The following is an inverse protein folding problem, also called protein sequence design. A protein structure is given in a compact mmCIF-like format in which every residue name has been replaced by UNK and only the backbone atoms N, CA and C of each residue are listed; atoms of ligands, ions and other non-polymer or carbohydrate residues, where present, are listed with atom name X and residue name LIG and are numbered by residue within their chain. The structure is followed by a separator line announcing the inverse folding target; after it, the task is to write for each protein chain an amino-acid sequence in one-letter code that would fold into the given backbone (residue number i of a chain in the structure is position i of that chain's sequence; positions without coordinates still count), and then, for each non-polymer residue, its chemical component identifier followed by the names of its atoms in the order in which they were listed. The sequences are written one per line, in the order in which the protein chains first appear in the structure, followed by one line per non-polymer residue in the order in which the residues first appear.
data_IF_164141939408
#
_entry.id   IF_164141939408
#
_cell.length_a   1.000
_cell.length_b   1.000
_cell.length_c   1.000
_cell.angle_alpha   90.00
_cell.angle_beta   90.00
_cell.angle_gamma   90.00
#
_symmetry.space_group_name_H-M   'P 1'
#
loop_
_entity.id
_entity.type
_entity.pdbx_description
1 polymer ?
#
# COMPACT_ATOMS: atom_id res chain seq x y z
N UNK A 1 13.98 4.90 23.36
CA UNK A 1 13.51 6.10 22.60
C UNK A 1 14.49 6.27 21.81
N UNK A 2 14.11 5.30 20.62
CA UNK A 2 15.34 5.40 19.06
C UNK A 2 15.83 6.73 18.74
N UNK A 3 16.25 7.50 18.91
CA UNK A 3 16.84 8.58 17.76
C UNK A 3 16.54 8.35 16.34
N UNK A 4 15.36 8.06 15.89
CA UNK A 4 14.68 8.63 14.16
C UNK A 4 15.35 10.07 13.87
N UNK A 5 16.68 9.66 13.38
CA UNK A 5 16.64 10.59 12.30
C UNK A 5 15.92 10.75 11.07
N UNK A 6 15.42 12.40 11.29
CA UNK A 6 14.59 12.21 10.38
C UNK A 6 15.19 12.53 8.68
N UNK A 7 14.10 12.03 8.04
CA UNK A 7 14.70 12.24 6.31
C UNK A 7 14.71 13.58 6.33
N UNK A 8 15.81 14.28 6.36
CA UNK A 8 15.93 16.25 6.25
C UNK A 8 16.08 16.21 4.73
N UNK A 9 16.54 15.58 3.64
CA UNK A 9 16.84 15.79 2.65
C UNK A 9 15.75 14.88 1.48
N UNK A 10 14.50 14.89 1.41
CA UNK A 10 13.53 13.97 0.98
C UNK A 10 13.98 13.97 -1.00
N UNK A 11 14.53 15.20 -1.45
CA UNK A 11 14.91 15.84 -2.79
C UNK A 11 15.72 14.43 -3.53
N UNK A 12 16.58 14.70 -2.53
CA UNK A 12 18.04 14.20 -2.58
C UNK A 12 17.68 12.39 -2.64
N UNK A 13 16.94 11.75 -1.89
CA UNK A 13 16.56 10.52 -1.46
C UNK A 13 15.49 9.76 -2.80
N UNK A 14 14.19 10.80 -2.94
CA UNK A 14 13.52 10.08 -4.07
C UNK A 14 13.08 11.32 -4.58
N UNK A 15 13.53 12.56 -5.06
CA UNK A 15 13.35 13.32 -5.76
C UNK A 15 13.62 12.95 -7.03
N UNK A 16 13.62 11.75 -7.67
CA UNK A 16 13.52 11.66 -8.94
C UNK A 16 12.85 10.17 -9.39
N UNK A 17 11.59 9.90 -8.26
CA UNK A 17 10.24 9.47 -8.21
C UNK A 17 9.56 9.81 -9.20
N UNK A 18 9.61 11.33 -8.95
CA UNK A 18 8.41 12.45 -9.43
C UNK A 18 8.32 11.84 -10.82
N UNK A 19 9.69 11.17 -11.93
CA UNK A 19 9.37 10.87 -13.07
C UNK A 19 9.32 9.70 -13.21
N UNK A 20 8.47 9.08 -12.42
CA UNK A 20 8.06 7.84 -12.70
C UNK A 20 6.49 7.95 -12.98
N UNK A 21 5.84 9.25 -12.60
CA UNK A 21 4.95 9.44 -13.10
C UNK A 21 4.98 10.63 -13.84
N UNK A 22 5.21 10.98 -15.16
CA UNK A 22 5.75 12.06 -16.14
C UNK A 22 5.39 11.49 -16.86
N UNK A 23 4.97 12.68 -18.35
CA UNK A 23 4.42 11.93 -19.34
C UNK A 23 5.78 11.81 -20.67
N UNK A 24 6.99 11.97 -19.83
CA UNK A 24 8.06 12.07 -20.80
C UNK A 24 8.56 10.80 -20.47
N UNK A 25 8.86 10.18 -21.58
CA UNK A 25 8.79 8.63 -21.84
C UNK A 25 10.53 8.37 -21.45
N UNK A 26 11.68 9.24 -21.49
CA UNK A 26 12.39 9.76 -21.37
C UNK A 26 13.03 9.35 -19.82
N UNK A 27 12.07 10.53 -19.20
CA UNK A 27 12.13 10.78 -18.12
C UNK A 27 11.87 9.41 -17.00
N UNK A 28 10.65 8.68 -17.66
CA UNK A 28 10.12 7.91 -16.78
C UNK A 28 10.80 6.77 -16.72
N UNK A 29 11.41 6.49 -17.94
CA UNK A 29 12.25 5.70 -18.02
C UNK A 29 13.65 5.46 -17.47
N UNK A 30 14.08 6.45 -17.63
CA UNK A 30 15.27 7.00 -16.04
C UNK A 30 14.84 6.95 -14.70
N UNK A 31 13.89 6.96 -14.18
CA UNK A 31 13.25 6.59 -13.21
C UNK A 31 13.12 5.58 -12.68
N UNK A 32 12.50 4.80 -13.64
CA UNK A 32 12.15 2.81 -13.66
C UNK A 32 13.75 2.58 -13.37
N UNK A 33 14.40 2.50 -14.23
CA UNK A 33 15.57 2.10 -13.94
C UNK A 33 16.34 2.28 -12.54
N UNK A 34 16.48 3.58 -12.05
CA UNK A 34 16.72 3.75 -10.86
C UNK A 34 16.06 3.23 -9.97
N UNK A 35 14.69 2.71 -10.11
CA UNK A 35 14.06 2.11 -9.41
C UNK A 35 14.63 0.41 -9.27
N UNK A 36 14.81 0.04 -10.34
CA UNK A 36 15.38 -1.67 -10.70
C UNK A 36 16.83 -1.83 -9.83
N UNK A 37 17.60 -0.86 -10.05
CA UNK A 37 18.81 -0.83 -9.77
C UNK A 37 18.81 -0.78 -7.94
N UNK A 38 18.25 0.30 -7.22
CA UNK A 38 18.00 0.21 -5.99
C UNK A 38 17.45 -0.95 -5.24
N UNK A 39 16.32 -1.64 -5.83
CA UNK A 39 15.42 -2.38 -5.30
C UNK A 39 16.98 -3.80 -5.82
N UNK A 40 17.67 -3.83 -6.87
CA UNK A 40 18.33 -4.72 -7.34
C UNK A 40 19.53 -5.11 -5.91
N UNK A 41 20.08 -4.04 -5.51
CA UNK A 41 21.13 -3.59 -4.83
C UNK A 41 20.67 -3.88 -3.29
N UNK A 42 19.77 -3.68 -3.04
CA UNK A 42 18.24 -3.98 -1.98
C UNK A 42 18.29 -5.75 -1.33
N UNK A 43 17.97 -6.47 -2.67
CA UNK A 43 18.05 -7.66 -2.79
C UNK A 43 19.12 -8.37 -2.39
N UNK A 44 20.48 -8.10 -2.98
CA UNK A 44 21.79 -8.72 -3.08
C UNK A 44 22.32 -8.60 -1.67
N UNK A 45 22.25 -6.97 -1.00
CA UNK A 45 22.68 -6.67 0.38
C UNK A 45 21.45 -7.74 1.60
N UNK A 46 20.49 -8.35 0.76
CA UNK A 46 19.73 -9.03 1.87
C UNK A 46 19.88 -10.79 1.58
N UNK A 47 20.38 -11.05 0.32
CA UNK A 47 21.00 -12.31 0.04
C UNK A 47 22.33 -12.69 1.21
N UNK A 48 23.03 -11.62 1.03
CA UNK A 48 24.58 -11.58 1.84
C UNK A 48 24.23 -11.32 2.97
N UNK A 49 23.11 -10.36 3.69
CA UNK A 49 23.11 -10.93 5.31
C UNK A 49 22.45 -12.17 5.56
N UNK A 50 21.41 -12.65 4.71
CA UNK A 50 20.88 -14.05 5.05
C UNK A 50 22.07 -15.28 4.91
N UNK A 51 23.04 -15.27 3.73
CA UNK A 51 24.34 -16.11 3.81
C UNK A 51 24.74 -15.72 5.10
N UNK A 52 25.14 -15.20 5.81
CA UNK A 52 25.58 -14.69 6.87
C UNK A 52 25.20 -15.42 8.50
N UNK A 53 23.69 -14.65 8.21
CA UNK A 53 23.05 -15.60 9.00
C UNK A 53 22.74 -17.08 9.54
N UNK A 54 22.79 -17.50 8.08
CA UNK A 54 22.77 -19.10 8.44
C UNK A 54 23.91 -19.84 8.20
N UNK A 55 25.22 -19.18 8.39
CA UNK A 55 26.03 -19.88 8.75
C UNK A 55 26.66 -20.07 10.06
N UNK A 56 27.25 -20.94 10.23
CA UNK A 56 27.71 -22.29 11.69
C UNK A 56 29.11 -22.17 11.49
N UNK A 57 29.60 -22.13 12.37
CA UNK A 57 29.07 -20.80 13.33
C UNK A 57 29.16 -19.69 13.01
N UNK A 58 28.41 -18.84 14.10
CA UNK A 58 27.71 -17.42 13.75
C UNK A 58 29.03 -16.50 14.12
N UNK A 59 29.13 -15.33 13.09
CA UNK A 59 29.94 -13.95 13.60
C UNK A 59 29.02 -13.46 13.76
N UNK A 60 29.47 -12.45 15.31
CA UNK A 60 27.98 -11.29 15.56
C UNK A 60 28.96 -9.77 14.96
N UNK A 61 29.77 -9.70 15.01
CA UNK A 61 30.47 -8.78 13.88
C UNK A 61 30.29 -8.47 12.54
N UNK A 62 30.16 -9.67 11.86
CA UNK A 62 29.89 -9.91 10.40
C UNK A 62 28.59 -10.17 10.36
N UNK A 63 27.54 -10.45 11.03
CA UNK A 63 26.36 -10.30 11.06
C UNK A 63 25.50 -8.87 10.99
N UNK A 64 26.02 -8.08 12.31
CA UNK A 64 26.30 -6.66 12.09
C UNK A 64 26.50 -5.76 10.98
N UNK A 65 27.36 -6.45 10.52
CA UNK A 65 28.14 -5.42 9.29
C UNK A 65 27.28 -5.47 8.33
N UNK A 66 26.59 -6.73 7.87
CA UNK A 66 25.51 -7.36 6.59
C UNK A 66 24.25 -6.53 6.69
N UNK A 67 23.91 -6.47 8.29
CA UNK A 67 23.00 -5.74 8.59
C UNK A 67 22.75 -4.37 8.32
N UNK A 68 23.36 -3.46 8.94
CA UNK A 68 23.92 -2.66 8.57
C UNK A 68 23.79 -1.85 6.75
N UNK A 69 24.65 -2.93 6.01
CA UNK A 69 24.05 -2.82 4.69
C UNK A 69 22.89 -2.82 4.08
N UNK A 70 22.55 -4.20 4.39
CA UNK A 70 20.82 -4.33 4.13
C UNK A 70 20.09 -3.28 4.44
N UNK A 71 20.26 -2.64 6.00
CA UNK A 71 19.07 -1.73 6.02
C UNK A 71 19.39 -0.30 5.28
N UNK A 72 20.71 -0.08 5.25
CA UNK A 72 20.75 0.74 4.20
C UNK A 72 20.62 1.30 2.96
N UNK A 73 21.09 -0.09 2.27
CA UNK A 73 19.73 -0.61 1.07
C UNK A 73 18.72 -0.37 1.14
N UNK A 74 18.12 -1.07 2.20
CA UNK A 74 16.21 -1.30 1.74
C UNK A 74 15.91 0.71 2.04
N UNK A 75 16.66 1.10 2.65
CA UNK A 75 16.08 2.52 3.51
C UNK A 75 16.53 3.22 1.66
N UNK A 76 17.14 2.96 0.90
CA UNK A 76 17.15 3.61 -0.59
C UNK A 76 15.76 3.35 -1.19
N UNK A 77 14.99 2.15 -0.94
CA UNK A 77 13.97 1.78 -1.61
C UNK A 77 12.96 2.43 -1.03
N UNK A 78 12.21 3.41 -2.03
CA UNK A 78 10.52 4.24 -1.77
C UNK A 78 9.80 3.59 -0.67
N UNK A 79 9.25 2.36 -0.83
CA UNK A 79 8.57 2.09 0.29
C UNK A 79 8.79 1.73 1.03
N UNK A 80 10.31 1.38 1.59
CA UNK A 80 10.87 1.33 3.10
C UNK A 80 11.18 2.80 3.67
N UNK A 81 11.64 3.81 2.83
CA UNK A 81 12.14 5.04 3.15
C UNK A 81 10.97 5.68 3.36
N UNK A 82 9.47 5.65 2.80
CA UNK A 82 8.70 6.75 2.52
C UNK A 82 7.79 6.08 4.59
N UNK A 83 8.24 4.38 4.83
CA UNK A 83 7.59 3.77 5.75
C UNK A 83 8.54 3.94 6.81
N UNK A 84 9.64 4.12 6.86
CA UNK A 84 10.69 4.18 7.90
C UNK A 84 10.69 5.55 8.55
N UNK A 85 10.20 6.62 7.83
CA UNK A 85 10.20 7.92 8.15
C UNK A 85 8.73 8.58 8.33
N UNK A 86 7.77 7.59 8.40
CA UNK A 86 6.31 7.92 8.29
C UNK A 86 6.08 8.45 9.40
N UNK A 87 5.43 10.05 9.80
CA UNK A 87 5.15 11.06 11.15
C UNK A 87 3.32 10.49 11.45
N UNK A 88 3.57 10.81 12.66
CA UNK A 88 2.15 10.78 13.69
C UNK A 88 0.88 11.30 12.09
N UNK A 89 -0.25 10.75 12.42
CA UNK A 89 -1.22 10.92 11.85
C UNK A 89 -2.12 12.93 12.23
N UNK A 90 -1.06 13.37 12.74
CA UNK A 90 -1.37 14.58 12.94
C UNK A 90 -0.25 15.58 12.32
N UNK A 91 0.75 15.09 11.85
CA UNK A 91 1.76 15.86 11.31
C UNK A 91 1.96 15.31 9.95
N UNK A 92 1.24 14.70 9.04
CA UNK A 92 0.95 13.78 8.00
C UNK A 92 1.23 15.21 6.65
N UNK A 93 -0.13 15.94 6.97
CA UNK A 93 -0.06 16.92 6.07
C UNK A 93 1.00 17.68 5.67
N UNK A 94 1.71 18.43 6.68
CA UNK A 94 3.14 18.98 6.98
C UNK A 94 4.49 18.23 6.36
N UNK A 95 4.28 16.64 5.92
CA UNK A 95 5.12 15.91 5.90
C UNK A 95 6.27 15.97 5.15
N UNK A 96 7.30 15.96 5.12
CA UNK A 96 8.04 16.37 3.95
C UNK A 96 8.22 14.82 2.67
N UNK A 97 7.97 13.99 3.27
CA UNK A 97 7.90 12.32 2.53
C UNK A 97 6.55 12.49 1.62
N UNK A 98 5.33 13.49 1.92
CA UNK A 98 3.60 13.29 1.53
C UNK A 98 4.60 13.70 -0.19
N UNK A 99 4.94 14.52 -0.69
CA UNK A 99 4.92 14.71 -2.20
C UNK A 99 4.85 13.21 -3.36
N UNK A 100 5.99 12.08 -1.88
CA UNK A 100 6.89 11.17 -2.53
C UNK A 100 5.76 10.17 -2.43
N UNK A 101 5.44 10.02 -1.41
CA UNK A 101 3.98 8.91 -1.00
C UNK A 101 3.13 8.96 -2.19
N UNK A 102 2.41 10.41 -2.10
CA UNK A 102 1.63 10.73 -3.53
C UNK A 102 2.14 9.84 -4.62
N UNK A 103 3.36 10.59 -4.90
CA UNK A 103 3.46 10.04 -6.48
C UNK A 103 3.90 8.25 -6.22
N UNK A 104 4.40 7.54 -4.76
CA UNK A 104 4.26 5.99 -5.13
C UNK A 104 3.18 5.64 -5.71
N UNK A 105 2.11 5.99 -5.01
CA UNK A 105 0.23 5.54 -5.40
C UNK A 105 -0.31 6.48 -6.52
N UNK A 106 0.37 6.90 -6.94
CA UNK A 106 -0.20 7.82 -8.21
C UNK A 106 0.70 6.97 -9.14
N UNK A 107 1.82 6.25 -9.70
CA UNK A 107 2.69 5.89 -9.85
C UNK A 107 1.93 4.36 -10.04
N UNK A 108 1.87 3.82 -8.74
CA UNK A 108 0.79 2.37 -8.86
C UNK A 108 -0.92 2.63 -9.45
N UNK A 109 -0.86 3.85 -9.65
CA UNK A 109 -2.51 4.17 -9.92
C UNK A 109 -2.67 4.04 -11.83
N UNK A 110 -1.40 4.64 -12.07
CA UNK A 110 -1.19 5.12 -13.81
C UNK A 110 -1.04 4.31 -14.42
N UNK A 111 -0.01 3.53 -13.98
CA UNK A 111 0.99 2.47 -14.31
C UNK A 111 0.80 0.97 -13.90
N UNK A 112 -0.08 0.55 -13.45
CA UNK A 112 -0.32 -0.67 -12.48
C UNK A 112 0.49 -2.13 -13.37
N UNK A 113 0.17 -1.81 -14.74
CA UNK A 113 1.16 -2.97 -15.19
C UNK A 113 2.18 -3.27 -14.78
N UNK A 114 2.94 -1.83 -14.90
CA UNK A 114 4.58 -1.98 -14.83
C UNK A 114 4.63 -1.81 -12.79
N UNK A 115 3.74 -1.09 -12.25
CA UNK A 115 4.05 -1.82 -10.86
C UNK A 115 3.66 -3.15 -10.24
N UNK A 116 3.08 -3.63 -10.83
CA UNK A 116 3.08 -4.90 -10.46
C UNK A 116 3.92 -6.24 -10.78
N UNK A 117 4.81 -5.56 -12.08
CA UNK A 117 6.08 -6.35 -12.58
C UNK A 117 6.80 -5.94 -11.87
N UNK A 118 7.25 -4.51 -11.26
CA UNK A 118 8.40 -4.33 -10.28
C UNK A 118 8.31 -4.34 -8.96
N UNK A 119 7.33 -3.65 -8.79
CA UNK A 119 7.43 -2.76 -7.43
C UNK A 119 6.06 -3.12 -6.27
N UNK A 120 5.42 -4.12 -7.04
CA UNK A 120 4.11 -5.03 -6.25
C UNK A 120 4.76 -5.30 -4.69
N UNK A 121 4.33 -4.49 -3.57
CA UNK A 121 4.10 -4.66 -2.27
C UNK A 121 2.91 -3.85 -1.75
N UNK A 122 2.33 -4.44 -1.64
CA UNK A 122 0.41 -4.49 -1.38
C UNK A 122 0.71 -3.97 -0.03
N UNK A 123 1.61 -4.92 0.84
CA UNK A 123 1.53 -3.51 2.21
C UNK A 123 2.26 -2.82 2.30
N UNK A 124 3.17 -2.36 1.66
CA UNK A 124 2.94 -0.37 1.47
C UNK A 124 2.25 0.51 0.79
N UNK A 125 1.64 -0.26 -0.27
CA UNK A 125 0.27 0.71 -0.64
C UNK A 125 -0.95 0.91 0.56
N UNK A 126 -1.38 -0.32 0.96
CA UNK A 126 -2.15 -0.53 1.86
C UNK A 126 -1.91 0.48 3.30
N UNK A 127 -0.74 0.30 4.10
CA UNK A 127 0.03 1.51 4.80
C UNK A 127 0.57 2.98 4.49
N UNK A 128 0.54 3.40 3.04
CA UNK A 128 0.47 4.58 2.41
C UNK A 128 -1.06 5.32 2.62
N UNK A 129 -1.88 4.17 1.87
CA UNK A 129 -3.25 4.47 2.25
C UNK A 129 -3.96 4.74 3.64
N UNK A 130 -3.45 4.09 4.16
CA UNK A 130 -4.11 4.14 5.79
C UNK A 130 -3.29 5.53 5.99
N UNK A 131 -2.17 6.16 5.90
CA UNK A 131 -1.05 7.15 6.17
C UNK A 131 -2.25 8.33 5.54
N UNK A 132 -1.81 8.45 4.56
CA UNK A 132 -2.91 9.89 3.99
C UNK A 132 -4.35 9.50 3.74
N UNK A 133 -4.61 9.02 4.64
CA UNK A 133 -6.60 8.59 5.16
C UNK A 133 -6.31 9.60 6.39
N UNK A 134 -5.84 10.56 6.14
CA UNK A 134 -6.12 12.01 7.65
C UNK A 134 -6.85 12.97 6.98
N UNK A 135 -7.61 14.31 7.75
CA UNK A 135 -7.88 15.30 7.54
C UNK A 135 -6.91 16.10 7.46
N UNK A 136 -7.09 17.31 7.20
CA UNK A 136 -5.88 18.35 7.26
C UNK A 136 -5.24 18.48 6.23
N UNK A 137 -5.44 17.86 4.92
CA UNK A 137 -4.26 18.23 3.44
C UNK A 137 -5.13 18.99 3.04
N UNK A 138 -4.34 19.77 2.39
CA UNK A 138 -4.75 21.49 2.07
C UNK A 138 -3.22 21.47 0.52
N UNK A 139 -4.14 22.89 -0.38
CA UNK A 139 -3.62 23.49 -1.40
C UNK A 139 -3.06 22.05 -2.47
N UNK A 140 -1.60 21.69 -3.08
CA UNK A 140 -1.56 21.17 -4.32
C UNK A 140 -1.85 19.38 -3.41
N UNK A 141 -1.14 18.88 -1.96
CA UNK A 141 -1.28 18.02 -1.63
C UNK A 141 -3.02 16.83 -1.80
N UNK A 142 -4.36 18.21 -1.32
CA UNK A 142 -5.71 17.81 -1.54
C UNK A 142 -5.65 17.53 -3.18
N UNK A 143 -5.55 18.40 -3.77
CA UNK A 143 -5.65 18.68 -5.32
C UNK A 143 -5.43 16.82 -5.60
N UNK A 144 -4.30 16.82 -5.67
CA UNK A 144 -3.76 15.46 -6.23
C UNK A 144 -4.19 14.19 -5.24
N UNK A 145 -4.61 14.36 -4.31
CA UNK A 145 -5.43 13.45 -3.36
C UNK A 145 -6.53 13.09 -3.95
N UNK A 146 -7.34 14.33 -5.07
CA UNK A 146 -8.48 13.90 -5.59
C UNK A 146 -8.23 13.50 -6.75
N UNK A 147 -7.23 14.00 -7.50
CA UNK A 147 -7.19 13.15 -8.73
C UNK A 147 -6.45 11.76 -8.74
N UNK A 148 -5.92 11.27 -7.60
CA UNK A 148 -5.53 9.86 -6.95
C UNK A 148 -7.07 9.21 -7.21
N UNK A 149 -8.16 9.63 -6.44
CA UNK A 149 -9.39 8.88 -6.10
C UNK A 149 -10.17 8.79 -7.23
N UNK A 150 -10.02 9.97 -7.98
CA UNK A 150 -10.85 9.85 -9.55
C UNK A 150 -10.09 9.14 -10.31
N UNK A 151 -8.68 8.94 -11.05
CA UNK A 151 -7.97 7.99 -11.25
C UNK A 151 -8.22 6.85 -11.15
N UNK A 152 -8.16 6.08 -9.95
CA UNK A 152 -8.68 4.77 -9.31
C UNK A 152 -10.58 4.20 -9.24
N UNK A 153 -10.90 5.41 -9.64
CA UNK A 153 -11.89 5.36 -9.85
C UNK A 153 -12.73 4.64 -11.46
N UNK A 154 -11.94 5.30 -12.49
CA UNK A 154 -11.83 5.71 -13.54
C UNK A 154 -11.45 4.27 -14.35
N UNK A 155 -10.09 3.45 -13.77
CA UNK A 155 -9.65 2.32 -14.34
C UNK A 155 -10.54 0.92 -13.76
N UNK A 156 -10.28 0.15 -14.28
CA UNK A 156 -10.68 -1.61 -13.82
C UNK A 156 -10.37 -1.49 -12.83
N UNK A 157 -11.71 -1.80 -11.66
CA UNK A 157 -11.40 -2.28 -10.62
C UNK A 157 -10.34 -3.46 -10.29
N UNK A 158 -9.57 -3.48 -9.42
CA UNK A 158 -8.45 -4.05 -8.59
C UNK A 158 -8.92 -4.18 -7.03
N UNK A 159 -8.43 -5.68 -6.84
CA UNK A 159 -8.57 -6.35 -5.23
C UNK A 159 -8.48 -5.22 -4.02
N UNK A 160 -7.47 -4.47 -4.18
CA UNK A 160 -7.15 -3.43 -3.04
C UNK A 160 -7.62 -2.16 -2.97
N UNK A 161 -8.10 -1.59 -4.48
CA UNK A 161 -8.91 -0.40 -4.96
C UNK A 161 -10.04 0.50 -4.06
N UNK A 162 -10.96 -0.36 -3.47
CA UNK A 162 -11.51 -0.22 -2.17
C UNK A 162 -10.56 0.89 -1.03
N UNK A 163 -9.25 0.39 -1.03
CA UNK A 163 -8.92 1.14 0.33
C UNK A 163 -8.71 2.48 -0.19
N UNK A 164 -8.23 3.34 -1.43
CA UNK A 164 -8.97 4.44 -1.41
C UNK A 164 -10.30 4.98 -1.25
N UNK A 165 -11.40 4.83 -0.66
CA UNK A 165 -12.37 4.99 -0.13
C UNK A 165 -12.03 5.33 1.28
N UNK A 166 -10.45 5.62 1.54
CA UNK A 166 -10.76 5.90 3.15
C UNK A 166 -9.95 7.30 3.14
N UNK A 167 -8.81 7.74 1.66
CA UNK A 167 -8.44 8.93 1.40
C UNK A 167 -10.20 9.47 0.73
N UNK A 168 -11.24 9.13 0.03
CA UNK A 168 -11.97 9.45 0.08
C UNK A 168 -12.67 10.09 0.95
N UNK A 169 -13.01 9.66 2.17
CA UNK A 169 -13.52 10.45 3.00
C UNK A 169 -12.76 11.60 3.84
N UNK A 170 -11.75 11.88 3.92
CA UNK A 170 -11.06 12.56 4.43
C UNK A 170 -11.01 13.49 3.92
N UNK A 171 -10.73 13.63 2.37
CA UNK A 171 -10.88 14.77 1.71
C UNK A 171 -12.64 15.13 1.04
N UNK A 172 -13.49 14.34 1.78
CA UNK A 172 -15.18 14.51 1.29
C UNK A 172 -15.16 16.36 1.36
N UNK A 173 -16.08 16.46 0.14
CA UNK A 173 -16.55 17.85 -0.11
C UNK A 173 -17.10 17.81 -1.52
N UNK A 174 -17.16 19.05 -1.92
CA UNK A 174 -18.16 19.62 -3.21
C UNK A 174 -17.55 19.12 -4.41
N UNK A 175 -16.16 19.25 -4.18
CA UNK A 175 -15.22 18.63 -5.64
C UNK A 175 -15.11 17.24 -6.20
N UNK A 176 -15.29 16.69 -4.86
CA UNK A 176 -14.98 15.40 -4.61
C UNK A 176 -16.30 14.49 -5.37
N UNK A 177 -17.05 15.11 -5.24
CA UNK A 177 -18.88 14.92 -5.00
C UNK A 177 -19.20 15.06 -6.58
N UNK A 178 -18.79 16.28 -7.01
CA UNK A 178 -18.98 16.18 -8.22
C UNK A 178 -17.91 15.85 -9.06
N UNK A 179 -16.79 15.10 -9.09
CA UNK A 179 -15.98 14.54 -9.99
C UNK A 179 -16.59 13.15 -9.71
N UNK A 180 -17.50 12.58 -8.73
CA UNK A 180 -17.93 11.39 -8.92
C UNK A 180 -19.26 10.91 -9.52
N UNK A 181 -19.86 11.95 -9.06
CA UNK A 181 -21.19 12.37 -9.97
C UNK A 181 -20.94 12.07 -11.43
N UNK A 182 -20.00 12.85 -11.90
CA UNK A 182 -19.93 12.50 -13.38
C UNK A 182 -19.14 11.34 -13.95
N UNK A 183 -18.07 10.65 -13.14
CA UNK A 183 -17.82 9.22 -13.00
C UNK A 183 -19.36 8.12 -12.73
N UNK A 184 -20.17 8.76 -12.57
CA UNK A 184 -21.29 7.75 -12.52
C UNK A 184 -22.49 7.40 -13.42
N UNK A 185 -21.83 8.58 -14.31
CA UNK A 185 -22.58 8.90 -15.70
C UNK A 185 -22.03 8.18 -16.91
N UNK A 186 -20.77 7.44 -15.98
CA UNK A 186 -19.68 7.23 -17.48
C UNK A 186 -20.57 6.23 -18.38
N UNK A 187 -19.50 6.03 -19.32
CA UNK A 187 -20.00 4.89 -20.75
C UNK A 187 -20.07 3.23 -19.81
N UNK A 188 -18.66 3.52 -19.45
CA UNK A 188 -18.53 2.31 -19.10
C UNK A 188 -18.83 1.57 -17.30
N UNK A 189 -19.22 0.63 -17.27
CA UNK A 189 -19.63 -0.09 -16.08
C UNK A 189 -19.03 -0.09 -14.86
N UNK A 190 -17.94 0.07 -14.68
CA UNK A 190 -17.08 -0.65 -13.90
C UNK A 190 -16.67 0.66 -13.12
N UNK A 191 -16.69 1.91 -13.97
CA UNK A 191 -16.85 3.42 -13.32
C UNK A 191 -17.74 3.95 -12.76
N UNK A 192 -18.90 3.75 -13.36
CA UNK A 192 -20.15 4.24 -12.96
C UNK A 192 -20.55 3.02 -11.43
N UNK A 193 -19.94 1.89 -11.41
CA UNK A 193 -20.05 0.74 -10.11
C UNK A 193 -19.15 1.66 -9.28
N UNK A 194 -18.00 1.51 -9.51
CA UNK A 194 -17.14 2.52 -8.48
C UNK A 194 -17.50 3.91 -7.79
N UNK A 195 -17.90 4.63 -8.67
CA UNK A 195 -18.10 5.59 -8.34
C UNK A 195 -19.48 5.65 -7.56
N UNK A 196 -20.83 5.31 -7.81
CA UNK A 196 -21.95 5.21 -7.26
C UNK A 196 -21.42 4.38 -5.70
N UNK A 197 -20.69 3.57 -5.77
CA UNK A 197 -20.48 2.56 -4.71
C UNK A 197 -19.42 3.71 -3.83
N UNK A 198 -18.75 4.48 -3.99
CA UNK A 198 -17.59 5.60 -3.48
C UNK A 198 -18.49 6.58 -2.32
N UNK A 199 -20.02 7.12 -3.41
CA UNK A 199 -20.48 8.13 -3.09
C UNK A 199 -21.42 7.45 -2.15
N UNK A 200 -21.95 6.36 -2.41
CA UNK A 200 -22.93 5.58 -1.16
C UNK A 200 -21.96 5.27 -0.07
N UNK A 201 -20.65 5.19 0.04
CA UNK A 201 -19.88 5.29 1.20
C UNK A 201 -19.64 6.64 1.93
N UNK A 202 -19.69 7.55 1.23
CA UNK A 202 -19.10 9.16 1.76
C UNK A 202 -20.79 9.50 2.22
N UNK A 203 -21.96 9.07 1.82
CA UNK A 203 -23.71 9.16 2.29
C UNK A 203 -23.24 8.24 3.68
N UNK A 204 -22.36 7.08 3.94
CA UNK A 204 -22.71 6.45 5.25
C UNK A 204 -21.20 5.98 5.51
N UNK A 205 -20.69 7.11 6.33
CA UNK A 205 -19.22 6.99 7.00
C UNK A 205 -19.14 6.20 8.04
N UNK A 206 -20.25 5.59 8.91
CA UNK A 206 -20.57 4.80 9.58
C UNK A 206 -20.60 3.44 8.87
N UNK A 207 -20.65 3.35 7.66
CA UNK A 207 -20.52 1.83 7.24
C UNK A 207 -18.79 1.20 7.36
N UNK A 208 -18.26 0.29 7.52
CA UNK A 208 -16.68 -0.31 7.44
C UNK A 208 -15.96 -0.12 5.67
N UNK A 209 -15.23 -0.10 5.44
CA UNK A 209 -14.58 0.17 4.04
C UNK A 209 -14.48 -1.43 3.86
N UNK A 210 -15.17 -2.64 3.86
CA UNK A 210 -14.42 -3.69 3.43
C UNK A 210 -15.18 -4.64 2.05
N UNK A 211 -14.82 -5.65 1.65
CA UNK A 211 -14.99 -6.45 0.55
C UNK A 211 -16.62 -6.81 0.58
N UNK A 212 -16.99 -7.27 1.80
CA UNK A 212 -18.58 -7.70 2.03
C UNK A 212 -19.80 -6.44 1.89
N UNK A 213 -19.08 -4.91 1.93
CA UNK A 213 -19.92 -3.79 1.87
C UNK A 213 -20.15 -3.79 0.73
N UNK A 214 -18.76 -4.11 -0.53
CA UNK A 214 -18.95 -3.43 -2.24
C UNK A 214 -19.84 -5.04 -2.59
N UNK A 215 -19.46 -6.27 -2.47
CA UNK A 215 -20.64 -7.25 -2.55
C UNK A 215 -22.25 -6.89 -2.68
N UNK A 216 -22.51 -6.56 -1.27
CA UNK A 216 -23.86 -6.08 -0.72
C UNK A 216 -24.08 -4.83 -1.91
N UNK A 217 -23.77 -3.97 -1.86
CA UNK A 217 -24.00 -2.62 -2.60
C UNK A 217 -24.49 -3.22 -3.76
N UNK A 218 -23.30 -4.17 -4.31
CA UNK A 218 -23.48 -4.45 -5.82
C UNK A 218 -24.87 -5.23 -5.81
N UNK A 219 -25.06 -6.25 -4.96
CA UNK A 219 -26.36 -7.14 -4.85
C UNK A 219 -27.74 -6.07 -4.98
N UNK A 220 -27.60 -5.29 -4.29
CA UNK A 220 -28.52 -4.37 -4.11
C UNK A 220 -28.97 -3.49 -5.41
N UNK A 221 -27.74 -2.76 -6.06
CA UNK A 221 -28.16 -2.52 -7.15
C UNK A 221 -28.60 -3.25 -8.27
N UNK A 222 -28.15 -4.42 -8.38
CA UNK A 222 -28.88 -5.18 -9.26
C UNK A 222 -30.68 -6.00 -8.94
N UNK A 223 -30.62 -5.17 -7.35
CA UNK A 223 -32.03 -5.54 -7.13
C UNK A 223 -33.18 -4.72 -7.64
N UNK A 224 -32.64 -3.64 -8.26
CA UNK A 224 -33.93 -2.43 -8.94
C UNK A 224 -33.96 -1.38 -7.27
N UNK A 225 -33.29 -1.28 -6.50
CA UNK A 225 -33.43 -0.35 -5.45
C UNK A 225 -31.93 0.69 -5.82
N UNK A 226 -32.52 1.95 -5.58
CA UNK A 226 -31.44 3.26 -6.12
C UNK A 226 -30.21 2.83 -4.82
N UNK A 227 -29.03 2.15 -5.26
CA UNK A 227 -27.84 2.24 -4.18
C UNK A 227 -27.88 3.12 -3.27
N UNK A 228 -28.33 4.45 -3.75
CA UNK A 228 -28.17 5.85 -2.86
C UNK A 228 -28.72 5.77 -1.53
N UNK A 229 -29.87 5.11 -2.18
CA UNK A 229 -31.01 4.99 -0.69
C UNK A 229 -31.26 4.27 -0.02
N UNK A 230 -29.97 3.15 -0.38
CA UNK A 230 -29.88 2.39 0.88
C UNK A 230 -29.25 2.39 2.38
N UNK A 231 -30.10 2.58 2.86
CA UNK A 231 -30.30 2.56 4.24
C UNK A 231 -29.40 1.93 4.83
N UNK A 232 -27.75 2.53 5.90
CA UNK A 232 -27.10 1.68 6.34
C UNK A 232 -27.61 0.93 7.69
N UNK A 233 -29.05 1.02 8.18
CA UNK A 233 -29.33 0.65 9.55
C UNK A 233 -29.47 -1.35 8.95
N UNK A 234 -29.56 -1.71 7.53
CA UNK A 234 -29.96 -2.90 7.27
C UNK A 234 -27.85 -3.43 7.08
N UNK A 235 -27.08 -3.11 6.77
CA UNK A 235 -25.42 -3.06 6.55
C UNK A 235 -24.81 -2.93 7.72
N UNK A 236 -25.34 -2.58 8.67
CA UNK A 236 -24.61 -2.53 9.77
C UNK A 236 -24.77 -4.34 10.81
N UNK A 237 -25.19 -4.79 10.22
CA UNK A 237 -25.80 -6.18 11.32
C UNK A 237 -24.42 -6.87 11.67
N UNK A 238 -24.22 -7.50 12.54
CA UNK A 238 -22.70 -8.20 13.12
C UNK A 238 -22.85 -9.54 12.08
N UNK A 239 -22.05 -10.33 12.08
CA UNK A 239 -21.74 -11.67 11.16
C UNK A 239 -22.34 -12.45 12.66
N UNK A 240 -23.77 -12.72 12.33
CA UNK A 240 -24.27 -13.90 12.92
C UNK A 240 -24.17 -14.94 11.97
N UNK A 241 -23.29 -15.87 13.03
CA UNK A 241 -22.87 -17.22 12.72
C UNK A 241 -24.28 -18.01 11.73
N UNK A 242 -24.73 -17.71 10.35
CA UNK A 242 -25.15 -18.43 10.07
C UNK A 242 -24.68 -20.04 9.51
N UNK A 243 -25.13 -20.95 10.63
CA UNK A 243 -24.91 -22.44 10.45
C UNK A 243 -24.82 -23.08 9.18
N UNK A 244 -23.80 -23.82 8.52
CA UNK A 244 -23.85 -25.28 7.97
C UNK A 244 -24.86 -24.75 6.63
N UNK A 245 -24.57 -24.76 5.28
CA UNK A 245 -25.03 -25.19 4.64
C UNK A 245 -23.68 -26.07 4.00
N UNK A 246 -23.55 -27.41 4.01
CA UNK A 246 -23.33 -28.69 3.40
C UNK A 246 -23.45 -28.36 1.66
N UNK A 247 -21.96 -28.49 1.26
CA UNK A 247 -22.03 -28.21 -0.25
C UNK A 247 -22.36 -29.35 -0.80
N UNK A 248 -23.11 -29.75 -1.69
CA UNK A 248 -23.72 -31.19 -2.68
C UNK A 248 -22.35 -31.26 -3.34
N UNK A 249 -22.29 -32.97 -3.09
CA UNK A 249 -21.01 -33.48 -3.97
C UNK A 249 -20.69 -33.04 -5.48
N UNK A 250 -19.88 -32.94 -5.93
CA UNK A 250 -19.08 -32.94 -7.21
C UNK A 250 -19.09 -34.21 -7.91
N UNK A 251 -19.56 -34.02 -9.22
CA UNK A 251 -19.91 -35.46 -10.00
C UNK A 251 -18.06 -35.20 -11.12
N UNK A 252 -17.46 -35.96 -10.73
CA UNK A 252 -16.76 -36.43 -12.24
C UNK A 252 -15.84 -35.54 -13.08
N UNK A 253 -14.67 -35.79 -13.09
CA UNK A 253 -13.62 -35.65 -14.08
C UNK A 253 -14.08 -35.52 -15.37
N UNK A 254 -13.40 -34.33 -16.36
CA UNK A 254 -13.26 -34.36 -17.42
C UNK A 254 -11.76 -33.64 -17.58
N UNK A 255 -10.20 -34.64 -17.88
CA UNK A 255 -9.44 -33.84 -18.56
C UNK A 255 -9.45 -33.42 -20.05
N UNK A 256 -9.22 -32.17 -20.14
CA UNK A 256 -8.85 -32.01 -21.70
C UNK A 256 -7.25 -30.94 -21.70
N UNK A 257 -6.31 -31.72 -22.10
CA UNK A 257 -4.74 -30.78 -22.45
C UNK A 257 -5.12 -29.64 -23.55
N UNK A 258 -4.13 -28.66 -22.81
CA UNK A 258 -3.43 -27.85 -24.05
C UNK A 258 -3.94 -26.08 -23.66
N UNK A 259 -2.66 -25.63 -23.12
CA UNK A 259 -2.59 -24.65 -23.11
C UNK A 259 -0.89 -23.90 -22.74
N UNK A 260 -0.20 -23.82 -23.63
CA UNK A 260 1.34 -23.42 -22.56
C UNK A 260 1.11 -22.04 -22.43
N UNK A 261 1.56 -21.22 -21.41
CA UNK A 261 2.57 -20.22 -21.10
C UNK A 261 1.59 -19.36 -20.15
N UNK A 262 1.55 -19.35 -19.33
CA UNK A 262 1.09 -18.71 -17.92
C UNK A 262 2.51 -18.81 -16.60
N UNK A 263 2.90 -17.40 -17.09
CA UNK A 263 4.93 -17.80 -15.82
C UNK A 263 3.85 -17.89 -14.42
N UNK A 264 4.87 -18.52 -13.73
CA UNK A 264 4.66 -18.75 -12.33
C UNK A 264 3.90 -17.92 -11.67
N UNK A 265 2.66 -18.21 -10.70
CA UNK A 265 2.45 -16.99 -9.24
C UNK A 265 3.56 -17.19 -8.33
N UNK A 266 4.42 -15.66 -8.77
CA UNK A 266 4.69 -15.40 -7.20
C UNK A 266 3.91 -15.39 -5.77
N UNK A 267 4.56 -16.45 -4.77
CA UNK A 267 3.68 -16.36 -3.70
C UNK A 267 3.85 -15.06 -2.82
N UNK A 268 3.01 -14.42 -2.25
CA UNK A 268 3.51 -13.39 -1.45
C UNK A 268 5.13 -13.48 -0.61
N UNK A 269 6.02 -12.72 -0.79
CA UNK A 269 6.69 -12.67 0.11
C UNK A 269 6.18 -11.97 1.31
N UNK A 270 6.51 -12.65 2.50
CA UNK A 270 6.00 -12.22 3.61
C UNK A 270 6.52 -10.92 4.26
N UNK A 271 6.15 -10.17 5.41
CA UNK A 271 6.96 -8.81 5.49
C UNK A 271 7.44 -9.42 6.35
N UNK A 272 9.01 -8.55 6.02
CA UNK A 272 9.67 -8.95 7.00
C UNK A 272 9.71 -9.14 8.91
N UNK A 273 10.16 -9.90 9.67
CA UNK A 273 9.93 -10.32 10.99
C UNK A 273 10.08 -8.56 11.36
N UNK A 274 9.11 -8.55 12.43
CA UNK A 274 9.60 -7.19 13.69
C UNK A 274 11.11 -7.58 14.05
N UNK A 275 11.94 -6.27 14.20
CA UNK A 275 13.12 -6.42 14.25
C UNK A 275 13.38 -7.42 15.84
N UNK A 276 14.12 -8.08 16.20
CA UNK A 276 13.97 -8.85 17.28
C UNK A 276 14.78 -7.68 18.26
N UNK A 277 13.43 -7.98 19.38
CA UNK A 277 13.58 -7.23 20.47
C UNK A 277 15.09 -6.42 21.05
N UNK A 278 15.62 -5.11 21.15
CA UNK A 278 16.93 -5.09 21.82
C UNK A 278 17.51 -5.88 22.81
N UNK A 279 18.93 -6.02 22.15
CA UNK A 279 19.79 -7.08 23.47
C UNK A 279 19.83 -6.51 24.64
N UNK A 280 19.17 -7.41 25.75
CA UNK A 280 19.58 -6.75 27.01
C UNK A 280 20.81 -6.01 26.96
N UNK A 281 20.86 -4.84 28.03
CA UNK A 281 22.00 -4.15 28.41
C UNK A 281 23.06 -4.77 28.79
N UNK A 282 24.08 -4.72 28.12
CA UNK A 282 25.90 -5.75 28.61
C UNK A 282 25.72 -5.07 30.61
N UNK A 283 25.91 -6.36 31.22
CA UNK A 283 25.86 -5.83 32.57
C UNK A 283 27.07 -4.45 32.51
N UNK A 284 27.05 -3.99 34.16
CA UNK A 284 27.69 -2.78 34.85
C UNK A 284 29.18 -3.76 34.67
N UNK A 285 30.58 -2.54 33.73
CA UNK A 285 31.50 -3.35 34.29
C UNK A 285 32.34 -3.51 35.78
N UNK A 286 32.70 -4.26 35.52
CA UNK A 286 33.14 -4.82 36.93
C UNK A 286 34.17 -3.89 37.20
N UNK A 287 34.16 -3.07 38.50
CA UNK A 287 35.45 -1.95 38.84
C UNK A 287 37.06 -3.11 39.13
N UNK A 288 37.35 -2.44 38.35
CA UNK A 288 39.18 -2.29 38.66
C UNK A 288 39.67 -3.07 40.44
N UNK A 289 40.54 -3.93 40.78
CA UNK A 289 41.12 -4.40 41.94
C UNK A 289 41.61 -3.02 42.45
N UNK A 290 41.67 -2.50 43.48
CA UNK A 290 42.44 -1.70 44.31
C UNK A 290 43.12 -2.70 45.26
N UNK A 291 44.53 -2.87 44.59
CA UNK A 291 45.75 -3.13 45.24
C UNK A 291 46.25 -2.70 46.75
N UNK A 292 45.83 -3.15 47.82
CA UNK A 292 46.61 -2.39 49.33
C UNK A 292 47.70 -3.60 49.59
#
# INVERSE_FOLDING_TARGET
MTERGAIEDWDTLLGWMRALVSDDEVAHRRALDRYLLVTRDMREAREAYDAIVLRVPRSVSAEEGAWRRFRDAWLLTPGAALLADSPPPAEVPDWGGLPYALTYLEWEARFPAEWTRHAKVWSTKQRLIRLLAVPGHHGPARARLLDLVELVVYRRHRCKDRDYSRIARVIDGDDLRARLEKARVSGESWTRDQAGHVLWLLRNPQVPINRTNWFRWLSAKAGAVDPLDIAAEGFIGHPERSEQHEPPERPGHSEDPGHPDAPPSNAPSDPPPNPPDTPPNPPPATPPPTHS
#
